data_IF_306267853887
#
_entry.id   IF_306267853887
#
_cell.length_a   1.000
_cell.length_b   1.000
_cell.length_c   1.000
_cell.angle_alpha   90.00
_cell.angle_beta   90.00
_cell.angle_gamma   90.00
#
_symmetry.space_group_name_H-M   'P 1'
#
loop_
_entity.id
_entity.type
_entity.pdbx_description
1 polymer ?
#
# COMPACT_ATOMS: atom_id res chain seq x y z
N UNK A 1 -47.59 17.42 -2.77
CA UNK A 1 -45.96 16.33 -2.70
C UNK A 1 -46.37 16.21 -0.93
N UNK A 2 -46.38 14.76 -1.14
CA UNK A 2 -46.24 14.29 -0.25
C UNK A 2 -45.55 14.13 0.65
N UNK A 3 -44.93 14.38 1.56
CA UNK A 3 -43.22 14.18 2.90
C UNK A 3 -43.65 12.57 2.60
N UNK A 4 -42.30 11.92 1.56
CA UNK A 4 -42.18 10.71 1.51
C UNK A 4 -41.07 10.77 2.95
N UNK A 5 -42.33 9.95 4.62
CA UNK A 5 -41.48 9.96 5.39
C UNK A 5 -40.19 8.55 5.22
N UNK A 6 -39.04 9.13 5.74
CA UNK A 6 -37.86 8.76 5.57
C UNK A 6 -38.55 7.24 6.71
N UNK A 7 -38.29 6.27 5.70
CA UNK A 7 -37.98 5.10 6.98
C UNK A 7 -37.07 5.14 7.85
N UNK A 8 -37.05 4.62 9.54
CA UNK A 8 -35.80 4.70 9.59
C UNK A 8 -35.10 3.36 9.36
N UNK A 9 -33.42 3.45 9.45
CA UNK A 9 -32.51 2.66 9.00
C UNK A 9 -32.98 1.58 8.90
N UNK A 10 -33.07 0.16 8.69
CA UNK A 10 -32.66 -1.01 8.96
C UNK A 10 -31.15 -1.22 10.08
N UNK A 11 -31.04 -1.83 10.66
CA UNK A 11 -29.69 -2.01 11.40
C UNK A 11 -29.21 -3.44 11.08
N UNK A 12 -27.71 -3.51 11.34
CA UNK A 12 -26.96 -5.02 11.64
C UNK A 12 -27.46 -6.05 12.12
N UNK A 13 -28.50 -5.64 13.03
CA UNK A 13 -29.27 -6.60 14.17
C UNK A 13 -30.44 -6.87 13.21
N UNK A 14 -31.24 -6.01 12.87
CA UNK A 14 -32.48 -6.44 11.85
C UNK A 14 -31.79 -7.32 10.74
N UNK A 15 -30.85 -6.83 9.97
CA UNK A 15 -30.57 -7.95 8.74
C UNK A 15 -30.13 -9.53 9.37
N UNK A 16 -29.70 -9.43 10.72
CA UNK A 16 -29.79 -10.65 11.03
C UNK A 16 -31.01 -11.44 11.63
N UNK A 17 -31.70 -10.95 12.27
CA UNK A 17 -32.59 -11.75 12.34
C UNK A 17 -33.20 -11.42 11.11
N UNK A 18 -33.20 -10.91 10.17
CA UNK A 18 -33.97 -11.39 8.82
C UNK A 18 -33.38 -12.88 8.47
N UNK A 19 -32.44 -13.04 8.62
CA UNK A 19 -31.68 -14.13 7.69
C UNK A 19 -31.85 -15.03 8.79
N UNK A 20 -31.78 -15.17 10.15
CA UNK A 20 -32.23 -16.07 10.94
C UNK A 20 -33.56 -16.56 10.70
N UNK A 21 -34.52 -15.64 11.25
CA UNK A 21 -36.06 -16.12 10.87
C UNK A 21 -35.71 -16.47 9.36
N UNK A 22 -35.71 -16.30 8.18
CA UNK A 22 -35.41 -17.15 7.27
C UNK A 22 -35.29 -18.58 7.20
N UNK A 23 -33.53 -18.64 7.61
CA UNK A 23 -32.88 -20.13 7.73
C UNK A 23 -34.25 -20.92 8.68
N UNK A 24 -34.47 -20.55 9.36
CA UNK A 24 -35.53 -21.21 10.29
C UNK A 24 -37.47 -21.77 9.66
N UNK A 25 -37.77 -20.19 9.05
CA UNK A 25 -38.38 -20.90 8.04
C UNK A 25 -38.26 -21.97 6.83
N UNK A 26 -37.18 -21.81 6.27
CA UNK A 26 -36.64 -22.82 5.17
C UNK A 26 -36.40 -24.15 5.85
N UNK A 27 -36.26 -24.42 6.80
CA UNK A 27 -36.13 -25.60 7.67
C UNK A 27 -34.20 -26.00 7.91
N UNK A 28 -33.79 -24.86 7.77
CA UNK A 28 -31.98 -24.61 8.04
C UNK A 28 -31.84 -24.25 9.80
N UNK A 29 -32.09 -24.96 10.35
CA UNK A 29 -32.54 -24.48 11.94
C UNK A 29 -31.03 -24.70 12.51
N UNK A 30 -30.26 -25.86 11.85
CA UNK A 30 -28.68 -25.80 11.90
C UNK A 30 -27.53 -25.38 11.97
N UNK A 31 -27.85 -24.46 10.89
CA UNK A 31 -27.15 -23.14 10.49
C UNK A 31 -27.28 -22.36 11.25
N UNK A 32 -25.93 -21.95 12.09
CA UNK A 32 -25.91 -21.05 12.87
C UNK A 32 -25.57 -19.73 12.19
N UNK A 33 -26.12 -18.43 12.58
CA UNK A 33 -25.57 -17.37 12.68
C UNK A 33 -25.28 -16.56 13.72
N UNK A 34 -23.90 -16.23 14.07
CA UNK A 34 -23.72 -15.29 15.27
C UNK A 34 -23.51 -14.30 15.28
N UNK A 35 -23.64 -13.32 15.78
CA UNK A 35 -23.52 -12.23 16.01
C UNK A 35 -21.85 -11.74 16.32
N UNK A 36 -21.01 -12.76 16.33
CA UNK A 36 -18.98 -12.26 16.81
C UNK A 36 -18.97 -12.72 15.16
N UNK A 37 -20.18 -13.07 14.16
CA UNK A 37 -19.39 -13.02 12.75
C UNK A 37 -18.87 -12.15 12.04
N UNK A 38 -20.03 -10.84 12.53
CA UNK A 38 -20.12 -9.64 11.90
C UNK A 38 -18.82 -8.78 12.20
N UNK A 39 -18.48 -8.64 10.98
CA UNK A 39 -17.44 -7.86 11.34
C UNK A 39 -17.63 -6.08 10.71
N UNK A 40 -17.78 -4.90 11.74
CA UNK A 40 -18.70 -3.80 11.37
C UNK A 40 -17.01 -2.95 11.28
N UNK A 41 -15.69 -3.26 11.44
CA UNK A 41 -15.07 -2.52 11.33
C UNK A 41 -13.95 -2.63 10.43
N UNK A 42 -13.84 -3.67 9.74
CA UNK A 42 -13.69 -3.53 8.41
C UNK A 42 -13.73 -2.54 7.16
N UNK A 43 -12.51 -1.73 6.86
CA UNK A 43 -12.71 -0.76 5.93
C UNK A 43 -13.50 -0.89 4.85
N UNK A 44 -14.20 -0.48 4.12
CA UNK A 44 -14.65 0.02 2.75
C UNK A 44 -15.73 -1.17 2.49
N UNK A 45 -16.25 -2.34 3.60
CA UNK A 45 -17.53 -3.01 3.75
C UNK A 45 -18.89 -2.45 4.53
N UNK A 46 -19.75 -1.87 4.13
CA UNK A 46 -20.67 -1.82 5.43
C UNK A 46 -21.75 -2.72 5.83
N UNK A 47 -20.97 -3.76 5.48
CA UNK A 47 -21.70 -5.18 6.17
C UNK A 47 -20.69 -6.28 5.66
N UNK A 48 -20.01 -6.97 6.62
CA UNK A 48 -19.38 -8.05 6.03
C UNK A 48 -19.77 -9.32 7.29
N UNK A 49 -19.52 -10.30 6.78
CA UNK A 49 -20.16 -11.37 7.76
C UNK A 49 -18.84 -12.76 7.31
N UNK A 50 -18.25 -12.67 8.87
CA UNK A 50 -17.35 -14.20 8.80
C UNK A 50 -17.78 -14.92 9.11
N UNK A 51 -17.87 -16.30 8.03
CA UNK A 51 -19.08 -17.54 8.31
C UNK A 51 -17.77 -18.65 8.51
N UNK A 52 -17.67 -19.07 9.25
CA UNK A 52 -17.00 -20.20 10.11
C UNK A 52 -17.07 -21.26 8.42
N UNK A 53 -15.98 -22.11 8.06
CA UNK A 53 -15.54 -23.05 7.33
C UNK A 53 -15.09 -23.84 8.19
N UNK A 54 -14.36 -23.62 9.09
CA UNK A 54 -13.29 -24.59 9.76
C UNK A 54 -13.21 -24.14 11.10
N UNK A 55 -12.09 -24.82 11.63
CA UNK A 55 -11.43 -24.26 13.25
C UNK A 55 -11.37 -22.65 13.21
N UNK A 56 -10.21 -22.48 11.65
CA UNK A 56 -9.53 -21.34 11.43
C UNK A 56 -9.68 -20.71 10.34
N UNK A 57 -10.55 -21.10 9.79
CA UNK A 57 -10.76 -20.15 8.54
C UNK A 57 -12.62 -20.00 8.37
N UNK A 58 -12.43 -18.85 8.05
CA UNK A 58 -13.87 -17.79 7.33
C UNK A 58 -14.04 -17.73 6.60
N UNK A 59 -15.07 -17.75 5.47
CA UNK A 59 -15.29 -17.08 4.00
C UNK A 59 -16.03 -15.60 4.77
N UNK A 60 -15.64 -14.66 4.56
CA UNK A 60 -15.95 -13.19 4.69
C UNK A 60 -17.06 -13.17 3.30
N UNK A 61 -18.26 -13.19 4.31
CA UNK A 61 -19.53 -12.70 2.98
C UNK A 61 -20.22 -11.08 3.12
N UNK A 62 -20.01 -10.79 1.61
CA UNK A 62 -20.53 -9.11 1.57
C UNK A 62 -21.92 -9.17 0.92
N UNK A 63 -22.28 -8.10 1.19
CA UNK A 63 -23.66 -7.56 0.38
C UNK A 63 -23.42 -6.85 -1.01
N UNK A 64 -23.95 -6.96 -2.01
CA UNK A 64 -24.13 -5.94 -2.99
C UNK A 64 -23.41 -4.66 -2.20
N UNK A 65 -23.31 -3.79 -3.67
CA UNK A 65 -22.83 -2.54 -3.33
C UNK A 65 -24.03 -1.60 -3.19
N UNK A 66 -23.84 -0.51 -2.71
CA UNK A 66 -24.69 0.24 -2.24
C UNK A 66 -25.97 -0.59 -1.82
N UNK A 67 -25.86 -1.17 -1.34
CA UNK A 67 -26.92 -2.25 0.22
C UNK A 67 -27.12 -1.16 0.93
N UNK A 68 -26.59 -0.51 1.65
CA UNK A 68 -26.90 0.67 2.69
C UNK A 68 -27.43 2.13 2.21
N UNK A 69 -27.32 2.40 0.68
CA UNK A 69 -27.89 3.27 0.34
C UNK A 69 -29.43 3.14 -0.46
N UNK A 70 -29.93 1.93 -0.60
CA UNK A 70 -31.08 1.38 -0.84
C UNK A 70 -31.74 0.50 0.63
N UNK A 71 -31.80 1.32 1.28
CA UNK A 71 -32.32 1.09 2.50
C UNK A 71 -33.98 0.64 2.56
N UNK A 72 -34.62 0.05 1.50
CA UNK A 72 -35.76 -0.18 1.46
C UNK A 72 -36.11 -1.74 1.80
N UNK A 73 -37.53 -1.83 2.40
CA UNK A 73 -38.20 -3.58 3.17
C UNK A 73 -37.48 -4.34 1.71
N UNK A 74 -37.48 -4.40 0.85
CA UNK A 74 -37.45 -4.73 -0.46
C UNK A 74 -35.77 -5.25 -0.64
N UNK A 75 -35.17 -4.02 -0.78
CA UNK A 75 -33.81 -4.21 -1.17
C UNK A 75 -33.08 -5.19 1.02
N UNK A 76 -33.77 -5.28 1.76
CA UNK A 76 -33.50 -6.20 3.32
C UNK A 76 -33.81 -7.44 2.74
N UNK A 77 -35.04 -7.64 2.41
CA UNK A 77 -35.66 -8.84 2.26
C UNK A 77 -34.67 -9.87 1.19
N UNK A 78 -34.71 -9.03 -0.50
CA UNK A 78 -33.66 -9.58 -0.98
C UNK A 78 -32.33 -10.32 -0.13
N UNK A 79 -31.47 -9.49 -0.01
CA UNK A 79 -30.21 -9.40 0.25
C UNK A 79 -30.01 -10.64 1.47
N UNK A 80 -31.59 -10.66 2.51
CA UNK A 80 -31.44 -11.43 3.48
C UNK A 80 -31.91 -12.86 2.76
N UNK A 81 -32.32 -13.06 1.92
CA UNK A 81 -32.97 -14.44 0.79
C UNK A 81 -31.44 -14.98 0.60
N UNK A 82 -30.85 -13.95 -0.43
CA UNK A 82 -29.40 -14.16 -0.50
C UNK A 82 -28.54 -14.81 0.20
N UNK A 83 -28.05 -14.48 1.17
CA UNK A 83 -27.13 -14.60 2.76
C UNK A 83 -27.94 -16.05 2.95
N UNK A 84 -28.96 -16.19 2.97
CA UNK A 84 -29.82 -17.42 3.57
C UNK A 84 -29.35 -18.64 2.38
N UNK A 85 -29.49 -18.44 1.52
CA UNK A 85 -29.31 -19.25 0.21
C UNK A 85 -26.96 -19.38 0.20
N UNK A 86 -26.92 -18.09 0.32
CA UNK A 86 -25.12 -18.48 0.40
C UNK A 86 -24.73 -18.93 1.79
N UNK A 87 -25.37 -19.07 3.21
CA UNK A 87 -25.22 -19.95 4.50
C UNK A 87 -25.23 -21.09 3.60
N UNK A 88 -26.34 -21.49 3.33
CA UNK A 88 -26.86 -22.93 2.91
C UNK A 88 -25.42 -23.72 2.32
N UNK A 89 -25.26 -22.73 1.07
CA UNK A 89 -24.90 -23.15 0.07
C UNK A 89 -23.16 -23.42 1.02
N UNK A 90 -22.55 -22.41 1.25
CA UNK A 90 -21.37 -22.57 2.20
C UNK A 90 -21.00 -24.00 3.11
N UNK A 91 -22.54 -24.32 4.11
CA UNK A 91 -22.62 -25.35 4.84
C UNK A 91 -22.41 -26.87 3.98
N UNK A 92 -23.20 -27.06 2.63
CA UNK A 92 -22.39 -27.66 1.71
C UNK A 92 -21.08 -27.91 0.90
N UNK A 93 -20.82 -26.74 0.61
CA UNK A 93 -19.56 -26.57 0.16
C UNK A 93 -18.17 -27.01 1.61
N UNK A 94 -18.64 -27.02 2.52
CA UNK A 94 -17.70 -26.54 3.60
C UNK A 94 -15.91 -27.68 3.03
N UNK A 95 -16.06 -28.98 3.32
CA UNK A 95 -15.28 -29.89 2.79
C UNK A 95 -14.22 -29.22 1.46
N UNK A 96 -15.29 -29.11 0.15
CA UNK A 96 -14.75 -28.55 -0.71
C UNK A 96 -13.90 -27.37 -0.45
N UNK A 97 -14.15 -26.10 0.16
CA UNK A 97 -13.96 -25.10 0.69
C UNK A 97 -12.22 -25.75 1.47
N UNK A 98 -12.47 -25.73 2.73
CA UNK A 98 -11.44 -26.68 3.57
C UNK A 98 -10.67 -27.58 2.62
N UNK A 99 -10.87 -28.03 1.69
CA UNK A 99 -9.76 -29.05 0.87
C UNK A 99 -9.20 -28.09 -0.22
N UNK A 100 -9.55 -27.19 -0.60
CA UNK A 100 -9.41 -25.79 -1.56
C UNK A 100 -8.55 -24.91 -0.81
N UNK A 101 -8.33 -23.90 0.12
CA UNK A 101 -7.59 -23.80 0.96
C UNK A 101 -6.52 -24.54 1.53
N UNK A 102 -6.37 -26.05 1.94
CA UNK A 102 -5.26 -26.73 2.05
C UNK A 102 -4.69 -27.37 0.92
N UNK A 103 -4.60 -26.97 -0.18
CA UNK A 103 -3.95 -27.41 -1.43
C UNK A 103 -3.74 -26.24 -1.98
N UNK A 104 -4.02 -24.93 -1.89
CA UNK A 104 -3.50 -23.62 -2.08
C UNK A 104 -2.38 -23.80 -0.84
N UNK A 105 -2.63 -23.87 0.19
CA UNK A 105 -1.52 -23.59 1.65
C UNK A 105 -0.42 -24.27 0.83
N UNK A 106 -0.78 -25.45 0.63
CA UNK A 106 0.24 -26.60 0.75
C UNK A 106 1.03 -26.36 -0.79
N UNK A 107 1.03 -25.76 -1.62
CA UNK A 107 1.30 -25.19 -2.97
C UNK A 107 2.37 -23.92 -2.71
N UNK A 108 1.58 -22.92 -1.86
CA UNK A 108 2.09 -21.85 -1.37
C UNK A 108 3.28 -22.19 -0.27
N UNK A 109 3.47 -23.03 0.55
CA UNK A 109 4.31 -23.14 1.64
C UNK A 109 5.53 -23.86 0.60
N UNK A 110 5.21 -24.62 -0.55
CA UNK A 110 6.33 -25.51 -1.25
C UNK A 110 6.86 -24.40 -2.03
N UNK A 111 6.63 -23.10 -3.21
CA UNK A 111 6.91 -22.06 -4.02
C UNK A 111 7.81 -21.36 -2.95
N UNK A 112 7.41 -20.85 -1.48
CA UNK A 112 7.66 -19.97 -0.19
C UNK A 112 9.13 -20.78 -0.50
N UNK A 113 9.53 -22.38 0.09
CA UNK A 113 10.41 -22.60 0.64
C UNK A 113 11.28 -22.90 -0.99
N UNK A 114 10.89 -23.31 -1.83
CA UNK A 114 11.94 -23.01 -2.68
C UNK A 114 12.72 -21.67 -3.13
N UNK A 115 11.64 -20.69 -2.90
CA UNK A 115 12.28 -19.57 -2.81
C UNK A 115 12.66 -19.49 -2.14
N UNK A 116 13.19 -19.73 -0.76
CA UNK A 116 14.14 -19.65 0.42
C UNK A 116 15.48 -20.89 0.08
N UNK A 117 15.08 -21.65 -0.80
CA UNK A 117 16.50 -22.29 -1.16
C UNK A 117 17.09 -21.47 -1.78
N UNK A 118 17.00 -20.49 -2.66
CA UNK A 118 17.68 -20.32 -3.22
C UNK A 118 18.07 -18.30 -2.58
N UNK A 119 18.06 -18.50 -1.43
CA UNK A 119 18.60 -17.44 -0.34
C UNK A 119 17.04 -15.89 -0.13
N UNK A 120 15.87 -16.62 -0.43
CA UNK A 120 15.10 -15.03 -0.54
C UNK A 120 14.60 -15.42 0.96
N UNK A 121 14.40 -13.92 1.37
CA UNK A 121 13.47 -13.96 2.71
C UNK A 121 12.27 -13.57 2.64
N UNK A 122 11.31 -14.63 2.29
CA UNK A 122 10.02 -14.43 1.95
C UNK A 122 8.82 -15.61 3.03
N UNK A 123 7.58 -15.19 3.12
CA UNK A 123 7.13 -16.28 4.33
C UNK A 123 5.53 -15.91 3.67
N UNK A 124 4.84 -17.41 3.92
CA UNK A 124 3.53 -17.45 4.23
C UNK A 124 2.94 -17.01 5.69
N UNK A 125 2.27 -15.81 5.32
CA UNK A 125 1.96 -15.05 7.06
C UNK A 125 0.59 -15.86 6.93
N UNK A 126 0.01 -16.34 5.79
CA UNK A 126 -1.92 -16.82 5.98
C UNK A 126 -2.55 -16.98 5.20
N UNK A 127 -3.42 -17.75 5.01
CA UNK A 127 -4.37 -18.19 3.83
C UNK A 127 -5.32 -17.86 5.11
N UNK A 128 -6.40 -17.47 3.62
CA UNK A 128 -7.40 -17.31 4.29
C UNK A 128 -8.38 -17.25 2.58
N UNK A 129 -10.07 -16.09 2.60
CA UNK A 129 -10.86 -16.20 1.44
C UNK A 129 -10.66 -14.56 1.08
N UNK A 130 -10.89 -14.14 -0.49
CA UNK A 130 -11.37 -13.24 -0.33
C UNK A 130 -12.58 -12.86 0.11
N UNK A 131 -13.02 -12.00 0.37
CA UNK A 131 -14.41 -11.32 0.66
C UNK A 131 -15.74 -11.63 -0.77
N UNK A 132 -16.17 -13.14 -0.66
CA UNK A 132 -17.09 -13.21 -1.68
C UNK A 132 -18.76 -12.11 -1.20
N UNK A 133 -19.33 -11.77 -2.96
CA UNK A 133 -20.49 -11.72 -2.44
C UNK A 133 -21.85 -12.53 -2.01
N UNK A 134 -22.50 -12.66 -1.14
CA UNK A 134 -23.97 -13.08 -1.22
C UNK A 134 -24.40 -13.39 -2.49
N UNK A 135 -24.75 -13.01 -2.86
CA UNK A 135 -25.79 -13.29 -4.49
C UNK A 135 -24.74 -14.56 -5.52
N UNK A 136 -23.33 -14.22 -5.40
CA UNK A 136 -22.38 -15.52 -6.18
C UNK A 136 -22.64 -16.71 -5.16
N UNK A 137 -22.92 -16.80 -4.07
CA UNK A 137 -22.59 -17.55 -3.30
C UNK A 137 -24.08 -18.31 -3.15
N UNK A 138 -25.52 -17.25 -3.74
CA UNK A 138 -26.44 -17.58 -4.00
C UNK A 138 -27.44 -18.69 -4.73
N UNK A 139 -26.54 -19.06 -5.39
CA UNK A 139 -26.66 -19.98 -6.92
C UNK A 139 -27.49 -21.50 -6.63
N UNK A 140 -28.04 -21.67 -7.52
CA UNK A 140 -29.09 -23.13 -7.26
C UNK A 140 -28.07 -24.27 -6.96
N UNK A 141 -26.96 -24.47 -8.05
CA UNK A 141 -25.88 -25.22 -7.62
C UNK A 141 -24.63 -25.11 -6.77
N UNK A 142 -24.45 -25.64 -5.67
CA UNK A 142 -23.99 -25.19 -4.27
C UNK A 142 -22.32 -25.32 -5.00
N UNK A 143 -21.83 -26.15 -6.29
CA UNK A 143 -21.07 -26.06 -6.36
C UNK A 143 -20.27 -25.15 -7.07
N UNK A 144 -21.50 -24.88 -8.33
CA UNK A 144 -21.06 -23.75 -9.15
C UNK A 144 -20.80 -22.34 -8.56
N UNK A 145 -21.58 -22.45 -7.39
CA UNK A 145 -21.31 -20.82 -5.93
C UNK A 145 -20.46 -20.97 -5.21
N UNK A 146 -19.56 -22.28 -5.04
CA UNK A 146 -18.04 -22.41 -4.28
C UNK A 146 -17.13 -22.16 -4.93
N UNK A 147 -16.84 -22.16 -6.74
CA UNK A 147 -16.15 -21.59 -7.71
C UNK A 147 -15.85 -20.13 -7.78
N UNK A 148 -16.99 -19.42 -6.90
CA UNK A 148 -16.50 -18.00 -6.94
C UNK A 148 -16.22 -17.85 -5.71
N UNK A 149 -15.34 -18.85 -4.95
CA UNK A 149 -14.57 -18.19 -3.66
C UNK A 149 -13.32 -18.74 -4.22
N UNK A 150 -12.25 -17.24 -4.03
CA UNK A 150 -11.17 -17.17 -4.49
C UNK A 150 -10.19 -17.48 -3.10
N UNK A 151 -9.24 -18.12 -3.18
CA UNK A 151 -8.18 -18.07 -1.62
C UNK A 151 -7.43 -16.81 -1.97
N UNK A 152 -7.21 -16.64 -0.34
CA UNK A 152 -6.23 -15.40 0.30
C UNK A 152 -5.31 -15.67 0.21
N UNK A 153 -3.63 -15.61 -0.13
CA UNK A 153 -2.09 -15.77 0.01
C UNK A 153 -2.00 -14.61 1.03
N UNK A 154 -1.74 -14.58 1.93
CA UNK A 154 -0.83 -13.66 2.65
C UNK A 154 0.85 -13.95 2.49
N UNK A 155 1.62 -13.04 2.10
CA UNK A 155 3.01 -13.06 2.03
C UNK A 155 3.89 -12.12 2.27
N UNK A 156 4.54 -12.51 3.45
CA UNK A 156 5.43 -11.30 4.12
C UNK A 156 6.41 -11.62 3.03
N UNK A 157 7.04 -10.55 3.18
CA UNK A 157 8.46 -9.74 2.30
C UNK A 157 8.79 -8.32 2.50
N UNK A 158 10.02 -7.86 2.09
CA UNK A 158 10.60 -6.67 1.92
C UNK A 158 9.79 -5.61 0.93
N UNK A 159 9.49 -4.37 1.02
CA UNK A 159 8.61 -3.28 0.41
C UNK A 159 9.92 -2.50 -0.35
N UNK A 160 8.97 -1.75 -0.90
CA UNK A 160 10.15 -0.85 -1.56
C UNK A 160 10.63 0.33 -0.82
N UNK A 161 10.86 0.58 0.43
CA UNK A 161 11.18 0.91 1.67
C UNK A 161 11.99 0.10 2.01
N UNK A 162 12.18 -0.98 2.18
CA UNK A 162 13.25 -2.29 2.60
C UNK A 162 12.59 -2.43 4.31
N UNK A 163 11.41 -2.67 4.45
CA UNK A 163 11.16 -3.25 5.81
C UNK A 163 9.84 -4.09 5.92
N UNK A 164 9.95 -4.67 6.62
CA UNK A 164 8.99 -6.26 6.29
C UNK A 164 7.31 -5.45 6.38
N UNK A 165 7.04 -6.03 5.41
CA UNK A 165 5.20 -5.99 4.81
C UNK A 165 4.83 -7.08 4.42
N UNK A 166 3.32 -6.95 3.80
CA UNK A 166 3.05 -7.77 3.39
C UNK A 166 2.04 -8.23 2.65
N UNK A 167 2.35 -8.46 1.40
CA UNK A 167 1.20 -8.83 0.26
C UNK A 167 0.21 -9.85 0.19
N UNK A 168 -0.84 -9.08 -0.32
CA UNK A 168 -1.92 -9.88 -0.81
C UNK A 168 -2.22 -10.81 -2.25
N UNK A 169 -2.27 -11.59 -2.67
CA UNK A 169 -2.67 -12.50 -3.50
C UNK A 169 -3.95 -13.57 -3.98
N UNK A 170 -4.45 -13.64 -4.60
CA UNK A 170 -5.83 -13.89 -4.91
C UNK A 170 -5.61 -15.07 -5.78
N UNK A 171 -6.28 -16.25 -5.59
CA UNK A 171 -6.13 -17.25 -6.08
C UNK A 171 -7.06 -18.04 -6.62
N UNK A 172 -7.11 -18.31 -8.01
CA UNK A 172 -8.57 -19.16 -8.62
C UNK A 172 -8.55 -20.50 -8.59
N UNK A 173 -7.27 -21.02 -9.04
CA UNK A 173 -6.44 -22.11 -9.22
C UNK A 173 -5.23 -22.42 -8.16
N UNK A 174 -5.13 -23.78 -7.88
CA UNK A 174 -3.41 -23.98 -7.26
C UNK A 174 -2.27 -23.59 -8.30
N UNK A 175 -2.72 -23.65 -8.98
CA UNK A 175 -1.51 -23.71 -10.46
C UNK A 175 -1.37 -22.35 -10.50
N UNK A 176 -1.78 -21.29 -10.11
CA UNK A 176 -1.47 -19.76 -10.17
C UNK A 176 -0.64 -19.25 -9.45
N UNK A 177 -0.22 -20.02 -8.54
CA UNK A 177 0.47 -19.34 -7.39
C UNK A 177 1.62 -19.07 -7.63
N UNK A 178 2.27 -19.83 -8.51
CA UNK A 178 3.58 -19.50 -9.01
C UNK A 178 3.71 -18.31 -10.00
N UNK A 179 2.77 -18.32 -10.56
CA UNK A 179 2.73 -17.04 -11.46
C UNK A 179 2.16 -15.52 -10.86
N UNK A 180 1.28 -15.56 -9.93
CA UNK A 180 1.45 -14.54 -8.59
C UNK A 180 2.25 -14.16 -7.73
N UNK A 181 3.11 -15.07 -7.41
CA UNK A 181 4.21 -14.96 -6.64
C UNK A 181 5.24 -14.51 -7.54
N UNK A 182 5.50 -14.42 -8.85
CA UNK A 182 6.50 -14.51 -9.58
C UNK A 182 7.22 -13.05 -9.38
N UNK A 183 6.52 -11.86 -9.58
CA UNK A 183 6.86 -10.58 -9.43
C UNK A 183 7.71 -10.16 -7.82
N UNK A 184 6.26 -10.40 -6.49
CA UNK A 184 7.17 -10.67 -5.59
C UNK A 184 8.44 -11.07 -5.34
N UNK A 185 8.38 -12.34 -5.94
CA UNK A 185 9.82 -12.86 -6.08
C UNK A 185 11.02 -12.17 -6.30
N UNK A 186 10.69 -11.49 -7.78
CA UNK A 186 11.62 -10.47 -8.75
C UNK A 186 12.13 -8.95 -7.38
N UNK A 187 11.23 -8.68 -7.54
CA UNK A 187 11.32 -7.48 -6.36
C UNK A 187 12.00 -7.70 -5.12
N UNK A 188 11.54 -8.95 -4.31
CA UNK A 188 11.99 -9.55 -3.65
C UNK A 188 13.57 -9.58 -2.88
N UNK A 189 14.30 -10.48 -4.20
CA UNK A 189 15.74 -10.18 -4.88
C UNK A 189 15.88 -8.86 -4.60
N UNK A 190 15.81 -7.76 -5.68
CA UNK A 190 16.38 -6.88 -5.50
C UNK A 190 16.67 -6.03 -4.59
N UNK A 191 15.21 -6.06 -3.46
CA UNK A 191 15.45 -5.47 -2.28
C UNK A 191 16.19 -6.09 -1.31
N UNK A 192 16.47 -7.17 -1.46
CA UNK A 192 17.58 -7.96 -0.34
C UNK A 192 18.89 -7.48 -0.76
N UNK A 193 19.01 -7.79 -2.30
CA UNK A 193 20.28 -7.33 -2.42
C UNK A 193 21.11 -5.97 -1.81
N UNK A 194 20.07 -4.97 -2.07
CA UNK A 194 20.19 -3.58 -1.24
C UNK A 194 19.94 -3.52 -0.52
N UNK A 195 19.37 -4.14 0.44
CA UNK A 195 20.07 -4.29 2.00
C UNK A 195 21.35 -4.81 2.27
N UNK A 196 21.70 -6.01 1.43
CA UNK A 196 23.11 -6.69 1.58
C UNK A 196 24.09 -5.28 1.37
N UNK A 197 23.74 -4.56 -0.07
CA UNK A 197 24.40 -3.43 0.15
C UNK A 197 24.78 -2.42 1.04
N UNK A 198 23.61 -2.16 1.57
CA UNK A 198 23.69 -1.21 2.32
C UNK A 198 23.66 -2.03 3.90
N UNK A 199 24.17 -2.90 4.26
CA UNK A 199 24.51 -3.55 5.51
C UNK A 199 26.24 -3.72 4.99
N UNK A 200 26.93 -4.15 3.83
CA UNK A 200 28.29 -4.09 3.76
C UNK A 200 28.61 -2.06 3.49
N UNK A 201 28.28 -1.60 3.80
CA UNK A 201 28.69 -0.19 3.63
C UNK A 201 28.50 0.71 5.34
N UNK A 202 27.72 -0.72 6.07
CA UNK A 202 27.65 0.04 7.36
C UNK A 202 26.35 1.08 7.81
N UNK A 203 25.48 0.94 6.91
CA UNK A 203 24.30 1.73 6.62
C UNK A 203 23.06 1.40 6.60
N UNK A 204 21.85 2.22 7.41
CA UNK A 204 20.44 2.13 7.11
C UNK A 204 20.21 2.77 5.91
N UNK A 205 20.61 4.10 5.97
CA UNK A 205 20.33 4.65 4.45
C UNK A 205 21.68 5.42 3.65
N UNK A 206 21.18 5.38 2.38
CA UNK A 206 21.83 6.70 1.56
C UNK A 206 21.35 7.78 1.16
N UNK A 207 22.02 9.11 1.88
CA UNK A 207 21.34 10.50 1.46
C UNK A 207 21.90 11.34 1.06
N UNK A 208 20.69 11.81 0.23
CA UNK A 208 21.99 12.44 -0.95
C UNK A 208 21.90 13.63 -0.43
N UNK A 209 23.28 14.49 -0.61
CA UNK A 209 23.83 15.80 0.13
C UNK A 209 22.68 17.08 -0.22
N UNK A 210 21.74 17.18 -0.93
CA UNK A 210 20.63 18.11 -1.02
C UNK A 210 19.85 18.16 -0.33
N UNK A 211 19.10 16.84 0.24
CA UNK A 211 18.12 16.80 1.29
C UNK A 211 19.09 17.05 2.39
N UNK A 212 20.29 16.83 2.68
CA UNK A 212 21.11 17.36 3.91
C UNK A 212 21.02 18.84 3.94
N UNK A 213 21.27 19.68 2.92
CA UNK A 213 21.82 21.20 2.92
C UNK A 213 20.51 21.68 2.98
N UNK A 214 19.01 20.94 2.57
CA UNK A 214 18.09 21.58 3.00
C UNK A 214 17.31 21.57 4.11
N UNK A 215 17.76 20.17 5.24
CA UNK A 215 17.37 20.36 6.43
C UNK A 215 18.25 21.13 7.44
N UNK A 216 19.40 21.61 6.75
CA UNK A 216 20.62 22.09 7.54
C UNK A 216 20.45 23.57 7.04
N UNK A 217 19.66 23.95 6.04
CA UNK A 217 19.42 25.53 5.75
C UNK A 217 18.23 26.19 6.26
N UNK A 218 17.45 25.04 6.85
CA UNK A 218 15.95 25.16 7.38
C UNK A 218 16.16 24.83 9.32
N UNK A 219 17.52 24.70 9.44
CA UNK A 219 17.71 24.80 10.99
C UNK A 219 16.67 23.62 11.34
N UNK A 220 16.76 21.96 10.46
CA UNK A 220 16.10 21.20 11.05
C UNK A 220 17.11 19.82 11.76
N UNK A 221 16.69 19.42 12.50
CA UNK A 221 17.36 18.17 13.42
C UNK A 221 17.88 16.93 12.10
N UNK A 222 18.58 17.09 11.43
CA UNK A 222 19.25 16.46 10.47
C UNK A 222 18.93 14.64 10.56
N UNK A 223 19.18 14.32 11.93
CA UNK A 223 20.05 12.80 12.68
C UNK A 223 18.43 12.76 12.97
N UNK A 224 17.26 12.95 13.29
CA UNK A 224 16.20 13.31 14.14
C UNK A 224 15.68 13.22 13.09
N UNK A 225 15.11 13.82 11.86
CA UNK A 225 14.61 13.69 10.70
C UNK A 225 14.51 12.69 10.00
N UNK A 226 15.95 11.96 9.41
CA UNK A 226 16.48 10.92 9.13
C UNK A 226 15.94 9.62 9.39
N UNK A 227 16.08 9.96 11.15
CA UNK A 227 15.66 8.59 11.79
C UNK A 227 13.94 8.29 11.70
N UNK A 228 12.74 9.51 11.67
CA UNK A 228 11.94 9.42 11.10
C UNK A 228 11.71 9.19 10.06
N UNK A 229 12.23 9.75 9.23
CA UNK A 229 12.07 9.52 7.47
C UNK A 229 12.31 7.70 7.39
N UNK A 230 13.54 7.16 8.14
CA UNK A 230 13.29 5.56 7.97
C UNK A 230 11.94 5.00 9.12
N UNK A 231 11.43 5.60 9.55
CA UNK A 231 10.37 4.87 10.35
C UNK A 231 8.93 4.99 9.57
N UNK A 232 8.85 5.83 9.06
CA UNK A 232 7.66 6.44 8.83
C UNK A 232 7.25 6.54 7.03
N UNK A 233 8.80 6.80 6.63
CA UNK A 233 8.98 6.38 5.13
C UNK A 233 9.00 7.76 4.07
N UNK A 234 8.35 8.79 4.93
CA UNK A 234 7.98 9.67 4.55
C UNK A 234 7.47 11.28 5.55
N UNK A 235 8.55 12.14 5.76
CA UNK A 235 8.29 13.13 6.65
C UNK A 235 8.08 14.62 5.79
N UNK A 236 7.08 15.09 6.17
CA UNK A 236 6.38 16.59 5.62
C UNK A 236 6.89 17.37 6.73
N UNK A 237 7.71 18.78 5.96
CA UNK A 237 7.79 19.66 7.25
C UNK A 237 7.44 20.70 6.37
N UNK A 238 6.84 21.65 7.59
CA UNK A 238 6.30 23.10 7.11
C UNK A 238 8.40 23.83 7.31
N UNK A 239 8.63 24.54 6.64
CA UNK A 239 9.76 25.37 7.06
C UNK A 239 9.79 26.61 6.91
N UNK A 240 10.51 27.35 6.99
CA UNK A 240 10.48 28.72 6.49
C UNK A 240 11.72 29.35 6.16
N UNK A 241 11.64 30.15 5.29
CA UNK A 241 13.02 30.61 4.36
C UNK A 241 12.88 32.13 3.97
N UNK A 242 13.90 33.17 4.88
CA UNK A 242 13.57 34.41 4.26
C UNK A 242 12.00 35.42 4.91
N UNK A 243 11.51 34.69 5.88
CA UNK A 243 10.70 35.33 6.55
C UNK A 243 9.29 34.62 5.53
N UNK A 244 9.27 33.61 4.52
CA UNK A 244 8.07 32.74 4.07
C UNK A 244 8.28 31.96 4.20
N UNK A 245 7.09 31.00 4.11
CA UNK A 245 6.81 29.40 3.91
C UNK A 245 7.41 28.86 2.61
N UNK A 246 7.80 27.45 3.26
CA UNK A 246 8.51 26.45 2.60
C UNK A 246 8.00 25.11 2.92
N UNK A 247 7.80 24.25 1.51
CA UNK A 247 7.57 23.11 2.26
C UNK A 247 8.59 21.63 1.79
N UNK A 248 9.17 21.33 2.82
CA UNK A 248 10.08 20.22 2.62
C UNK A 248 9.51 18.72 3.12
N UNK A 249 9.55 17.93 1.78
CA UNK A 249 9.71 16.03 2.60
C UNK A 249 10.76 15.43 2.21
N UNK A 250 10.96 14.68 3.16
CA UNK A 250 11.92 13.85 3.31
C UNK A 250 11.53 12.68 2.70
N UNK A 251 11.75 11.91 2.11
CA UNK A 251 11.16 10.41 1.28
C UNK A 251 12.30 9.42 1.32
N UNK A 252 11.77 8.39 2.35
CA UNK A 252 13.29 7.08 1.83
C UNK A 252 12.53 6.35 0.36
N UNK A 253 13.33 5.93 -0.42
CA UNK A 253 12.95 4.81 -1.15
C UNK A 253 14.17 4.26 -1.29
N UNK A 254 14.03 2.39 -1.79
CA UNK A 254 14.48 1.70 -1.77
C UNK A 254 16.16 1.85 -1.14
N UNK A 255 16.01 2.67 0.33
CA UNK A 255 17.32 2.80 1.06
C UNK A 255 18.20 3.95 0.49
N UNK A 256 17.39 4.65 0.08
CA UNK A 256 17.72 6.04 -0.75
C UNK A 256 17.21 7.02 0.28
N UNK A 257 17.72 8.36 0.78
CA UNK A 257 17.04 9.11 0.86
C UNK A 257 17.11 10.50 0.06
N UNK A 258 15.69 10.83 -0.47
CA UNK A 258 15.80 11.99 -0.91
C UNK A 258 14.64 13.37 -0.58
N UNK A 259 14.71 14.35 -1.05
CA UNK A 259 13.48 15.38 -0.31
C UNK A 259 13.20 15.88 -1.53
N UNK A 260 11.62 16.64 -1.49
CA UNK A 260 11.07 16.90 -2.38
C UNK A 260 10.57 18.40 -1.46
N UNK A 261 10.99 19.32 -2.28
CA UNK A 261 10.95 20.84 -1.53
C UNK A 261 10.41 22.53 -2.52
N UNK A 262 9.53 22.81 -2.41
CA UNK A 262 8.80 23.43 -2.63
C UNK A 262 8.99 25.16 -1.96
N UNK A 263 9.35 26.33 -2.73
CA UNK A 263 9.52 27.35 -2.08
C UNK A 263 9.36 28.40 -3.21
N UNK A 264 7.92 29.59 -2.98
CA UNK A 264 7.39 30.42 -4.19
C UNK A 264 7.63 29.68 -5.32
N UNK A 265 8.21 30.15 -6.29
CA UNK A 265 7.77 29.57 -7.78
C UNK A 265 9.49 28.23 -8.15
N UNK A 266 9.98 28.10 -6.57
CA UNK A 266 11.05 27.23 -7.29
C UNK A 266 10.05 25.69 -6.58
N UNK A 267 11.01 24.35 -7.46
CA UNK A 267 10.20 23.05 -6.78
C UNK A 267 11.64 22.21 -7.04
N UNK A 268 11.73 21.27 -5.84
CA UNK A 268 12.40 19.89 -6.46
C UNK A 268 11.85 19.08 -6.12
N UNK A 269 11.84 18.06 -6.71
CA UNK A 269 11.76 16.54 -6.38
C UNK A 269 12.69 15.06 -6.18
N UNK A 270 13.43 16.06 -6.26
CA UNK A 270 14.86 14.79 -5.75
C UNK A 270 15.67 14.28 -6.66
N UNK A 271 15.14 15.28 -8.32
CA UNK A 271 15.88 14.57 -9.17
C UNK A 271 16.31 16.31 -9.88
N UNK A 272 15.08 17.09 -9.86
CA UNK A 272 15.74 18.09 -10.67
C UNK A 272 14.65 18.87 -10.30
N UNK A 273 15.20 20.30 -10.57
CA UNK A 273 14.85 21.54 -10.12
C UNK A 273 13.82 21.91 -11.61
N UNK A 274 12.88 22.95 -11.04
CA UNK A 274 11.74 23.35 -12.13
C UNK A 274 11.66 25.16 -11.31
N UNK A 275 10.86 25.57 -11.88
CA UNK A 275 10.28 26.96 -11.81
C UNK A 275 8.78 26.70 -12.46
N UNK A 276 7.87 27.09 -11.57
CA UNK A 276 6.66 27.54 -12.33
C UNK A 276 6.21 28.89 -12.27
N UNK A 277 4.65 29.49 -12.88
CA UNK A 277 4.55 30.96 -13.04
C UNK A 277 5.77 31.96 -13.60
N UNK A 278 5.84 32.77 -13.36
CA UNK A 278 6.90 33.65 -14.53
C UNK A 278 8.52 33.30 -15.02
N UNK A 279 8.75 33.01 -13.53
CA UNK A 279 10.23 32.15 -13.59
C UNK A 279 10.20 30.83 -14.26
N UNK A 280 9.24 29.96 -14.35
CA UNK A 280 8.68 28.86 -15.37
C UNK A 280 8.93 29.40 -17.02
N UNK A 281 8.79 30.51 -17.50
CA UNK A 281 8.29 30.48 -18.44
C UNK A 281 10.20 30.91 -19.10
N UNK A 282 10.85 31.15 -18.24
CA UNK A 282 12.21 31.87 -18.52
C UNK A 282 12.73 30.58 -19.22
N UNK A 283 13.88 30.59 -20.54
CA UNK A 283 14.49 29.71 -20.73
C UNK A 283 16.41 29.80 -20.10
N UNK A 284 16.43 28.84 -19.13
CA UNK A 284 17.77 28.34 -19.14
C UNK A 284 18.63 27.68 -19.20
N UNK A 285 18.48 26.92 -20.99
CA UNK A 285 19.32 26.18 -21.48
C UNK A 285 20.63 26.96 -21.43
N UNK A 286 20.65 28.49 -21.74
CA UNK A 286 22.65 29.04 -21.65
C UNK A 286 22.80 29.16 -20.07
N UNK A 287 22.34 27.87 -19.21
CA UNK A 287 23.03 27.76 -18.19
C UNK A 287 24.13 26.68 -17.85
N UNK A 288 23.75 25.60 -18.46
CA UNK A 288 24.64 24.72 -18.55
C UNK A 288 26.24 25.17 -18.32
N UNK A 289 26.72 23.91 -16.93
CA UNK A 289 28.20 24.23 -15.98
C UNK A 289 27.74 25.54 -15.74
N UNK A 290 26.96 26.75 -15.53
CA UNK A 290 26.86 27.67 -14.51
C UNK A 290 26.00 27.40 -13.02
N UNK A 291 26.41 28.50 -12.39
CA UNK A 291 25.10 28.51 -11.41
C UNK A 291 23.79 29.14 -11.73
N UNK A 292 22.41 28.25 -11.00
CA UNK A 292 21.59 28.90 -11.28
C UNK A 292 21.39 30.44 -10.39
N UNK A 293 22.47 30.65 -9.59
CA UNK A 293 22.19 32.19 -8.88
C UNK A 293 21.32 32.76 -8.28
N UNK A 294 21.21 34.08 -8.62
CA UNK A 294 20.16 34.91 -7.56
C UNK A 294 18.44 34.33 -8.03
N UNK A 295 18.30 33.52 -9.47
CA UNK A 295 17.03 33.53 -9.58
C UNK A 295 16.26 32.09 -8.77
N UNK A 296 17.27 30.81 -8.18
CA UNK A 296 16.80 30.15 -7.59
C UNK A 296 16.03 30.74 -6.31
N UNK A 297 16.61 32.08 -5.76
CA UNK A 297 16.27 32.42 -3.98
C UNK A 297 16.72 31.44 -2.83
N UNK A 298 16.94 30.65 -3.32
CA UNK A 298 17.91 29.61 -1.82
C UNK A 298 19.04 28.99 -2.55
N UNK A 299 19.62 28.74 -1.09
CA UNK A 299 21.60 28.72 -0.91
C UNK A 299 21.26 27.42 -1.55
N UNK A 300 20.64 26.51 -1.36
CA UNK A 300 20.68 25.06 -1.56
C UNK A 300 21.35 24.77 -3.51
N UNK A 301 20.39 25.19 -3.75
CA UNK A 301 20.43 25.72 -5.10
C UNK A 301 21.55 26.49 -5.90
N UNK A 302 21.42 27.97 -5.23
CA UNK A 302 21.89 28.90 -6.07
C UNK A 302 23.19 28.84 -6.25
N UNK A 303 23.96 28.24 -5.45
CA UNK A 303 25.86 27.62 -6.13
C UNK A 303 25.78 26.97 -6.41
N UNK A 304 24.98 25.87 -6.95
CA UNK A 304 25.19 24.41 -7.53
C UNK A 304 25.39 24.49 -9.16
N UNK A 305 26.44 23.80 -9.96
CA UNK A 305 26.85 23.86 -11.05
C UNK A 305 25.44 22.92 -12.04
N UNK A 306 25.33 23.58 -12.57
CA UNK A 306 23.85 23.17 -13.49
C UNK A 306 24.79 21.70 -14.75
N UNK A 307 24.31 20.12 -14.43
CA UNK A 307 25.19 19.57 -15.53
C UNK A 307 23.99 19.13 -16.86
N UNK A 308 23.13 19.34 -16.76
CA UNK A 308 22.08 19.21 -17.67
C UNK A 308 20.41 20.18 -17.43
N UNK A 309 20.30 20.19 -18.43
CA UNK A 309 18.67 21.17 -18.44
C UNK A 309 18.36 20.61 -20.06
N UNK A 310 16.82 20.07 -19.38
CA UNK A 310 16.23 19.39 -20.53
C UNK A 310 14.98 20.42 -20.82
N UNK A 311 14.68 20.79 -21.88
CA UNK A 311 13.44 21.46 -22.52
C UNK A 311 12.36 20.67 -22.34
N UNK A 312 10.90 21.29 -21.70
CA UNK A 312 9.89 20.66 -21.07
C UNK A 312 8.60 21.83 -21.79
N UNK A 313 7.41 21.26 -21.36
CA UNK A 313 6.28 22.06 -22.08
C UNK A 313 6.15 23.77 -21.96
N UNK A 314 4.67 23.67 -21.54
CA UNK A 314 4.00 24.94 -22.13
C UNK A 314 4.11 25.44 -20.59
N UNK A 315 4.21 25.29 -19.82
CA UNK A 315 4.10 25.44 -18.33
C UNK A 315 4.95 25.79 -17.39
N UNK A 316 6.41 25.13 -17.75
CA UNK A 316 7.45 24.85 -17.26
C UNK A 316 8.52 24.25 -18.70
N UNK A 317 9.42 25.75 -18.78
CA UNK A 317 10.32 25.60 -20.25
C UNK A 317 11.14 24.79 -19.93
N UNK A 318 12.14 24.56 -18.78
CA UNK A 318 13.09 23.62 -18.53
C UNK A 318 13.22 23.13 -17.36
N UNK A 319 13.80 21.28 -17.13
CA UNK A 319 14.04 20.99 -16.61
C UNK A 319 15.70 21.25 -16.02
N UNK A 320 15.92 21.54 -14.71
CA UNK A 320 17.64 21.86 -14.16
C UNK A 320 18.28 20.93 -13.26
N UNK A 321 19.08 20.15 -14.17
CA UNK A 321 19.80 19.20 -12.67
C UNK A 321 21.43 19.37 -12.49
N UNK A 322 21.37 19.13 -11.48
CA UNK A 322 22.96 19.51 -10.95
C UNK A 322 23.14 18.49 -10.52
N UNK A 323 24.95 18.66 -10.51
CA UNK A 323 25.87 17.80 -9.98
C UNK A 323 25.32 17.19 -8.51
N UNK A 324 24.82 15.80 -8.42
CA UNK A 324 24.64 15.51 -7.13
C UNK A 324 25.79 14.89 -6.70
N UNK A 325 26.26 15.69 -5.21
CA UNK A 325 27.42 14.75 -4.42
C UNK A 325 27.55 13.50 -4.28
N UNK A 326 28.63 12.93 -3.91
CA UNK A 326 28.53 11.46 -3.44
C UNK A 326 27.11 11.42 -2.00
N UNK A 327 26.61 10.38 -2.11
CA UNK A 327 25.77 9.92 -1.20
C UNK A 327 26.11 10.17 0.49
N UNK A 328 25.60 10.32 1.14
CA UNK A 328 26.07 10.31 3.01
C UNK A 328 25.65 9.03 3.41
N UNK A 329 26.44 7.88 4.12
CA UNK A 329 25.91 7.02 5.26
C UNK A 329 25.13 7.22 6.27
N UNK A 330 24.15 7.22 6.27
CA UNK A 330 23.02 7.48 7.82
C UNK A 330 23.09 5.76 8.34
N UNK A 331 23.82 6.26 9.67
CA UNK A 331 23.37 4.84 10.63
C UNK A 331 22.14 5.22 11.78
N UNK A 332 20.96 4.53 11.42
CA UNK A 332 20.05 4.87 12.40
C UNK A 332 20.05 4.97 14.00
N UNK A 333 20.64 3.57 14.16
CA UNK A 333 21.03 3.75 15.74
C UNK A 333 21.87 4.63 16.60
N UNK A 334 22.89 5.21 16.05
CA UNK A 334 23.85 5.73 16.24
C UNK A 334 23.73 7.37 16.16
N UNK A 335 22.31 7.82 14.66
CA UNK A 335 22.26 8.90 14.05
C UNK A 335 23.65 9.56 13.61
N UNK A 336 24.53 8.71 13.08
CA UNK A 336 25.66 9.15 12.42
C UNK A 336 25.44 9.36 11.25
N UNK A 337 26.07 10.41 10.12
CA UNK A 337 26.20 10.83 9.27
C UNK A 337 27.43 10.48 8.61
N UNK A 338 28.18 9.44 7.75
CA UNK A 338 29.66 9.38 7.32
C UNK A 338 29.69 9.54 5.70
N UNK A 339 30.77 10.17 5.65
CA UNK A 339 31.33 10.32 3.98
C UNK A 339 31.38 8.95 3.34
N UNK A 340 31.14 8.60 2.32
CA UNK A 340 31.71 7.12 1.63
C UNK A 340 33.00 7.67 1.41
N UNK A 341 33.71 7.27 2.56
CA UNK A 341 35.53 7.03 2.23
C UNK A 341 35.49 5.95 1.25
N UNK A 342 35.69 6.16 -0.15
CA UNK A 342 35.90 5.41 -1.62
C UNK A 342 37.50 4.61 -1.18
N UNK A 343 37.22 3.40 -1.05
CA UNK A 343 38.19 2.55 -0.15
C UNK A 343 39.36 3.11 -1.66
N UNK A 344 40.33 3.55 -1.70
CA UNK A 344 41.52 3.63 -2.94
C UNK A 344 41.70 2.04 -3.00
N UNK A 345 41.50 1.76 -4.21
CA UNK A 345 41.59 0.17 -4.76
C UNK A 345 42.87 0.23 -4.57
#
# INVERSE_FOLDING_TARGET
MTKKTKQPPFTNRMFIAAIRSKLDAAGYTDIPVHRQWIDEDEPGYPFLLRVPVGPELTLPLKTMERFHDDRSAESLERNASEFVMALVNIHKAQKMLLKYAADVKKEAVAQIVAAREVGLDVQVASIGFKPTYAFHMAGADWKDAAFHVLAEVIIRHTSFYLQPETSQLWVEETTDIAGELADILEEQRARQDRLKELDALDADLLVDQISIDLLEAHGVDVAATLTKAWKEQCVNLNVEYDGKPATLSIITSNGVVNSSFQFGELCWNGEYLWFHGELGETDYSGLLHKSIGDVAGHPVFASRPIVRVDAHGEAVRNLIYFETPATLRFDVESGALKHEERLAA
#
